data_IF_266665040954
#
_entry.id   IF_266665040954
#
_cell.length_a   1.000
_cell.length_b   1.000
_cell.length_c   1.000
_cell.angle_alpha   90.00
_cell.angle_beta   90.00
_cell.angle_gamma   90.00
#
_symmetry.space_group_name_H-M   'P 1'
#
loop_
_entity.id
_entity.type
_entity.pdbx_description
1 polymer ?
#
# COMPACT_ATOMS: atom_id res chain seq x y z
N UNK A 1 10.17 3.61 -5.54
CA UNK A 1 10.91 3.80 -6.64
C UNK A 1 10.41 2.82 -8.00
N UNK A 2 10.47 2.53 -8.90
CA UNK A 2 9.84 2.03 -10.22
C UNK A 2 10.11 0.30 -10.26
N UNK A 3 9.43 -0.23 -10.72
CA UNK A 3 9.39 -1.72 -10.98
C UNK A 3 11.18 -1.86 -11.30
N UNK A 4 11.51 -1.33 -12.58
CA UNK A 4 12.67 -1.85 -12.51
C UNK A 4 14.12 -1.43 -11.63
N UNK A 5 13.50 -0.43 -11.24
CA UNK A 5 14.71 0.43 -10.26
C UNK A 5 14.59 -0.23 -8.85
N UNK A 6 13.85 -0.73 -8.46
CA UNK A 6 13.67 -1.03 -7.16
C UNK A 6 14.78 -1.94 -7.02
N UNK A 7 15.40 -1.76 -5.63
CA UNK A 7 16.37 -3.17 -5.07
C UNK A 7 15.51 -4.02 -4.00
N UNK A 8 15.26 -5.58 -4.75
CA UNK A 8 14.75 -6.60 -4.30
C UNK A 8 14.96 -6.75 -2.97
N UNK A 9 16.25 -6.75 -2.64
CA UNK A 9 16.67 -6.80 -1.19
C UNK A 9 15.77 -5.99 -0.44
N UNK A 10 15.29 -5.08 -0.23
CA UNK A 10 14.46 -4.13 0.00
C UNK A 10 13.08 -4.35 0.22
N UNK A 11 12.77 -4.91 -1.15
CA UNK A 11 11.21 -5.61 -1.28
C UNK A 11 11.52 -6.84 -0.43
N UNK A 12 12.13 -7.60 -0.08
CA UNK A 12 12.36 -9.16 0.46
C UNK A 12 12.49 -8.25 2.17
N UNK A 13 13.15 -7.66 2.62
CA UNK A 13 12.97 -7.00 3.81
C UNK A 13 11.27 -6.39 4.24
N UNK A 14 10.97 -5.46 3.37
CA UNK A 14 9.27 -5.07 3.56
C UNK A 14 8.73 -6.80 3.56
N UNK A 15 8.90 -7.79 2.74
CA UNK A 15 7.66 -8.63 3.33
C UNK A 15 8.09 -9.55 4.41
N UNK A 16 9.53 -9.54 4.95
CA UNK A 16 9.88 -10.02 5.88
C UNK A 16 9.35 -9.66 7.14
N UNK A 17 9.34 -7.72 7.03
CA UNK A 17 8.25 -6.94 7.93
C UNK A 17 7.12 -7.55 8.06
N UNK A 18 6.43 -7.03 7.30
CA UNK A 18 4.96 -6.69 6.85
C UNK A 18 3.98 -8.00 6.55
N UNK A 19 4.38 -9.18 6.03
CA UNK A 19 3.98 -10.19 5.90
C UNK A 19 4.45 -11.26 6.43
N UNK A 20 5.83 -11.36 6.43
CA UNK A 20 5.94 -12.56 7.22
C UNK A 20 6.30 -12.61 9.01
N UNK A 21 6.14 -10.81 9.80
CA UNK A 21 6.35 -10.84 10.81
C UNK A 21 4.88 -11.02 11.70
N UNK A 22 3.74 -10.58 10.80
CA UNK A 22 2.87 -11.04 11.22
C UNK A 22 2.24 -12.41 11.18
N UNK A 23 2.73 -13.23 10.64
CA UNK A 23 2.34 -14.65 10.09
C UNK A 23 3.22 -15.14 11.10
N UNK A 24 4.22 -15.05 11.73
CA UNK A 24 5.13 -15.18 12.69
C UNK A 24 4.38 -14.91 14.34
N UNK A 25 3.76 -13.81 14.29
CA UNK A 25 3.17 -13.20 15.52
C UNK A 25 1.78 -14.26 15.40
N UNK A 26 0.63 -14.59 14.26
CA UNK A 26 -0.09 -15.61 14.54
C UNK A 26 0.41 -16.78 15.11
N UNK A 27 1.15 -17.06 14.72
CA UNK A 27 2.15 -18.24 14.50
C UNK A 27 2.20 -18.68 16.18
N UNK A 28 2.83 -17.43 16.94
CA UNK A 28 3.21 -18.00 18.29
C UNK A 28 2.12 -17.73 19.46
N UNK A 29 1.31 -16.44 19.22
CA UNK A 29 0.21 -16.24 20.12
C UNK A 29 -1.27 -16.77 19.91
N UNK A 30 -1.37 -18.12 18.52
CA UNK A 30 -2.25 -18.43 17.83
C UNK A 30 -3.16 -19.56 19.78
N UNK A 31 -2.28 -19.91 21.06
CA UNK A 31 -3.59 -20.51 21.38
C UNK A 31 -3.65 -19.50 22.87
N UNK A 32 -3.21 -18.42 22.67
CA UNK A 32 -3.76 -17.18 23.81
C UNK A 32 -5.37 -16.64 23.00
N UNK A 33 -4.95 -16.20 21.65
CA UNK A 33 -5.86 -15.70 20.93
C UNK A 33 -7.36 -16.91 20.96
N UNK A 34 -7.04 -17.77 20.79
CA UNK A 34 -8.26 -18.84 21.00
C UNK A 34 -8.91 -18.92 22.14
N UNK A 35 -8.01 -19.13 23.11
CA UNK A 35 -8.82 -19.46 24.40
C UNK A 35 -8.99 -17.86 24.83
N UNK A 36 -8.72 -16.75 24.64
CA UNK A 36 -9.79 -15.50 24.76
C UNK A 36 -10.53 -15.25 23.69
N UNK A 37 -10.66 -16.13 23.14
CA UNK A 37 -11.46 -15.03 21.98
C UNK A 37 -11.40 -14.07 21.11
N UNK A 38 -10.23 -13.75 21.32
CA UNK A 38 -9.55 -12.51 20.50
C UNK A 38 -9.61 -12.32 19.31
N UNK A 39 -9.38 -10.86 19.20
CA UNK A 39 -9.39 -10.18 17.92
C UNK A 39 -7.91 -9.87 16.94
N UNK A 40 -7.83 -10.51 16.04
CA UNK A 40 -6.76 -10.37 15.13
C UNK A 40 -6.69 -8.55 14.54
N UNK A 41 -6.47 -7.52 14.41
CA UNK A 41 -6.51 -6.44 13.76
C UNK A 41 -5.26 -6.61 12.50
N UNK A 42 -5.11 -6.79 11.46
CA UNK A 42 -4.30 -6.45 11.05
C UNK A 42 -4.31 -4.72 10.08
N UNK A 43 -3.66 -4.20 9.94
CA UNK A 43 -3.45 -2.80 9.36
C UNK A 43 -3.05 -2.66 7.79
N UNK A 44 -3.53 -2.46 7.23
CA UNK A 44 -3.37 -2.71 5.45
C UNK A 44 -3.48 -0.99 5.24
N UNK A 45 -3.42 -0.79 3.81
CA UNK A 45 -3.51 0.27 3.35
C UNK A 45 -4.09 0.48 1.22
N UNK A 46 -4.53 1.58 1.58
CA UNK A 46 -4.89 1.44 -0.52
C UNK A 46 -3.79 1.52 -1.58
N UNK A 47 -2.94 1.82 -0.76
CA UNK A 47 -1.76 1.33 -2.17
C UNK A 47 -1.47 -0.07 -1.84
N UNK A 48 -1.87 -1.24 -1.31
CA UNK A 48 -2.27 -2.34 -1.56
C UNK A 48 -2.78 -3.07 -2.79
N UNK A 49 -4.05 -2.07 -2.69
CA UNK A 49 -5.02 -2.12 -3.96
C UNK A 49 -5.20 -1.11 -5.45
N UNK A 50 -4.38 -0.05 -5.16
CA UNK A 50 -3.60 1.22 -6.07
C UNK A 50 -2.44 -0.06 -6.33
N UNK A 51 -2.21 0.18 -8.41
CA UNK A 51 -1.04 -0.33 -8.59
C UNK A 51 -0.31 1.23 -8.84
N UNK A 52 0.90 1.41 -7.78
CA UNK A 52 1.21 2.82 -7.38
C UNK A 52 2.90 2.71 -8.43
N UNK A 53 3.02 3.26 -9.28
CA UNK A 53 3.77 3.91 -9.59
C UNK A 53 5.60 3.36 -9.05
N UNK A 54 5.22 4.64 -7.77
CA UNK A 54 6.35 4.59 -6.90
C UNK A 54 6.63 3.82 -5.86
N UNK A 55 6.58 2.92 -5.36
CA UNK A 55 6.13 1.95 -4.25
C UNK A 55 5.35 0.79 -4.33
N UNK A 56 5.73 -0.24 -3.78
CA UNK A 56 4.73 -1.44 -3.66
C UNK A 56 4.48 -1.25 -2.14
N UNK A 57 3.35 -1.57 -1.74
CA UNK A 57 2.85 -1.87 -0.84
C UNK A 57 2.51 -3.82 -0.31
N UNK A 58 3.16 -3.96 0.41
CA UNK A 58 2.95 -5.53 0.33
C UNK A 58 1.97 -5.28 1.57
N UNK A 59 0.75 -6.18 1.89
CA UNK A 59 -0.97 -6.29 2.49
C UNK A 59 -1.41 -7.42 2.24
N UNK A 60 -1.17 -7.87 3.62
CA UNK A 60 -1.88 -9.73 3.19
C UNK A 60 -3.53 -9.70 3.10
N UNK A 61 -3.62 -9.26 2.31
CA UNK A 61 -5.02 -10.05 1.89
C UNK A 61 -5.92 -11.81 1.99
N UNK A 62 -5.68 -11.97 3.09
CA UNK A 62 -6.30 -13.21 3.32
C UNK A 62 -6.51 -13.44 4.56
N UNK A 63 -7.80 -14.01 4.63
CA UNK A 63 -8.73 -14.37 5.84
C UNK A 63 -8.31 -15.92 6.12
N UNK A 64 -7.29 -15.93 6.47
CA UNK A 64 -7.03 -17.55 6.10
C UNK A 64 -7.67 -18.88 7.13
N UNK A 65 -7.77 -18.64 8.31
CA UNK A 65 -8.38 -19.38 9.13
C UNK A 65 -9.22 -19.12 10.18
N UNK A 66 -10.07 -17.95 10.08
CA UNK A 66 -11.48 -18.26 11.23
C UNK A 66 -11.95 -19.14 11.65
N UNK A 67 -11.81 -20.21 11.92
CA UNK A 67 -12.33 -21.35 12.25
C UNK A 67 -12.78 -21.86 13.97
N UNK A 68 -12.05 -20.64 14.68
CA UNK A 68 -12.15 -21.15 16.63
C UNK A 68 -12.66 -19.93 17.31
N UNK A 69 -13.87 -19.21 16.88
CA UNK A 69 -14.68 -18.08 17.90
C UNK A 69 -13.13 -16.18 17.99
N UNK A 70 -12.37 -16.79 16.75
CA UNK A 70 -11.11 -15.59 16.88
C UNK A 70 -11.70 -15.05 15.79
N UNK A 71 -11.93 -13.38 16.12
CA UNK A 71 -12.36 -12.53 15.34
C UNK A 71 -10.83 -11.97 14.28
N UNK A 72 -11.23 -12.17 13.21
CA UNK A 72 -9.95 -11.38 12.12
C UNK A 72 -10.79 -9.93 11.02
N UNK A 73 -9.89 -8.70 11.62
CA UNK A 73 -10.09 -7.19 11.06
C UNK A 73 -9.00 -7.19 10.19
N UNK A 74 -9.87 -6.43 9.25
CA UNK A 74 -8.62 -5.76 8.80
C UNK A 74 -8.94 -4.29 8.04
N UNK A 75 -8.17 -2.96 8.66
CA UNK A 75 -7.77 -2.24 8.45
C UNK A 75 -7.61 -1.74 7.45
N UNK A 76 -8.54 -0.98 6.13
CA UNK A 76 -7.90 -0.37 4.94
C UNK A 76 -7.53 1.18 5.38
N UNK A 77 -6.26 1.17 5.35
CA UNK A 77 -6.05 3.21 5.58
C UNK A 77 -5.68 3.22 4.71
N UNK A 78 -6.39 4.57 4.65
CA UNK A 78 -5.92 5.94 3.49
C UNK A 78 -5.05 6.10 4.14
N UNK A 79 -4.62 7.66 3.24
CA UNK A 79 -2.70 8.95 4.11
C UNK A 79 -3.55 9.02 5.19
N UNK A 80 -2.82 8.68 6.37
CA UNK A 80 -2.63 9.09 7.60
C UNK A 80 -1.04 9.54 8.01
N UNK A 81 -1.64 10.79 8.39
CA UNK A 81 -0.09 12.11 8.89
C UNK A 81 0.42 10.94 10.20
N UNK A 82 1.85 10.51 9.13
CA UNK A 82 2.75 9.84 10.44
C UNK A 82 4.14 10.59 10.08
N UNK A 83 5.51 9.53 10.29
CA UNK A 83 6.23 9.77 9.91
C UNK A 83 6.90 8.90 8.37
N UNK A 84 6.09 8.31 8.30
CA UNK A 84 6.51 7.15 7.43
C UNK A 84 6.95 8.06 5.93
N UNK A 85 6.94 8.63 5.42
CA UNK A 85 7.40 9.70 4.46
C UNK A 85 8.77 10.53 4.92
N UNK A 86 9.63 10.40 5.78
CA UNK A 86 10.42 11.41 6.43
C UNK A 86 11.92 10.80 5.52
N UNK A 87 12.16 9.51 5.27
CA UNK A 87 13.26 9.52 4.30
C UNK A 87 13.07 8.96 3.42
N UNK A 88 11.69 9.56 2.28
CA UNK A 88 10.85 9.57 0.90
C UNK A 88 11.98 10.65 0.50
N UNK A 89 12.22 11.72 1.10
CA UNK A 89 12.27 12.71 0.44
C UNK A 89 13.91 12.61 -0.19
N UNK A 90 15.04 12.19 -0.23
CA UNK A 90 15.87 12.21 -0.60
C UNK A 90 15.94 11.29 -1.69
N UNK A 91 14.93 10.47 -2.28
CA UNK A 91 15.33 9.52 -3.09
C UNK A 91 15.21 9.87 -4.82
N UNK A 92 16.30 9.56 -5.48
CA UNK A 92 16.34 9.98 -6.57
C UNK A 92 15.84 8.55 -7.86
N UNK A 93 15.71 9.01 -8.89
CA UNK A 93 16.22 7.72 -9.96
C UNK A 93 17.67 7.48 -10.36
N UNK A 94 17.87 6.19 -10.27
CA UNK A 94 19.38 5.90 -10.77
C UNK A 94 19.56 5.98 -11.83
N UNK A 95 20.91 6.45 -12.10
CA UNK A 95 21.38 7.01 -13.21
C UNK A 95 21.16 5.55 -14.38
N UNK A 96 20.79 6.00 -15.39
CA UNK A 96 20.31 5.23 -17.00
C UNK A 96 19.46 4.86 -16.45
N UNK A 97 18.35 4.67 -15.51
CA UNK A 97 17.09 4.55 -15.32
C UNK A 97 16.21 5.13 -16.61
N UNK A 98 15.19 3.60 -17.64
CA UNK A 98 14.40 4.12 -18.52
C UNK A 98 13.36 5.11 -17.81
N UNK A 99 13.02 5.40 -16.94
CA UNK A 99 12.39 6.44 -16.34
C UNK A 99 13.11 7.85 -15.98
N UNK A 100 14.14 7.85 -16.93
CA UNK A 100 14.99 9.53 -16.41
C UNK A 100 13.96 10.53 -16.77
N UNK A 101 13.54 10.02 -17.77
CA UNK A 101 12.95 11.50 -18.71
C UNK A 101 11.62 12.13 -17.42
N UNK A 102 11.06 11.22 -16.10
CA UNK A 102 10.41 11.63 -15.33
C UNK A 102 11.14 11.63 -14.42
N UNK A 103 12.12 12.29 -14.35
CA UNK A 103 13.25 12.46 -13.18
C UNK A 103 12.26 13.52 -12.55
N UNK A 104 12.00 14.99 -13.11
CA UNK A 104 11.19 15.93 -12.56
C UNK A 104 10.11 15.13 -11.93
N UNK A 105 9.04 15.04 -12.37
CA UNK A 105 7.51 14.23 -11.96
C UNK A 105 8.19 13.15 -10.56
N UNK A 106 8.95 12.55 -11.00
CA UNK A 106 9.60 11.62 -9.69
C UNK A 106 10.08 12.74 -8.41
N UNK A 107 10.64 13.81 -8.85
CA UNK A 107 11.19 14.89 -7.45
C UNK A 107 9.85 15.35 -6.68
N UNK A 108 8.70 15.61 -7.61
CA UNK A 108 7.25 16.61 -7.71
C UNK A 108 7.35 15.70 -6.25
N UNK A 109 6.41 14.19 -6.80
CA UNK A 109 6.12 12.92 -6.30
C UNK A 109 6.58 13.00 -4.75
N UNK A 110 7.74 12.41 -4.40
CA UNK A 110 9.05 12.56 -3.57
C UNK A 110 9.00 13.93 -2.69
N UNK A 111 8.60 14.86 -2.92
CA UNK A 111 8.66 15.96 -2.11
C UNK A 111 6.72 16.97 -2.01
N UNK A 112 6.45 15.82 -2.10
CA UNK A 112 4.83 15.89 -1.94
C UNK A 112 4.36 16.35 -0.69
N UNK A 113 3.30 16.95 -0.25
CA UNK A 113 2.99 16.85 1.00
C UNK A 113 1.12 16.37 0.74
N UNK A 114 1.10 15.15 0.99
CA UNK A 114 -0.50 14.48 0.99
C UNK A 114 -1.24 15.25 2.24
N UNK A 115 -2.76 15.23 1.40
CA UNK A 115 -3.94 15.65 2.25
C UNK A 115 -3.61 13.95 3.50
N UNK A 116 -3.78 13.95 4.43
CA UNK A 116 -3.67 13.09 5.16
C UNK A 116 -4.68 13.22 6.81
N UNK A 117 -5.25 12.10 6.95
CA UNK A 117 -5.90 11.94 8.22
C UNK A 117 -5.02 12.32 9.73
N UNK A 118 -5.50 13.17 10.60
CA UNK A 118 -4.91 13.27 11.77
C UNK A 118 -4.87 12.08 12.41
N UNK A 119 -2.98 11.19 13.35
CA UNK A 119 -2.82 10.18 14.19
C UNK A 119 -4.49 9.92 15.17
N UNK A 120 -4.79 11.00 15.49
CA UNK A 120 -5.57 11.19 16.55
C UNK A 120 -7.04 10.71 16.47
N UNK A 121 -7.52 11.08 15.00
CA UNK A 121 -8.55 10.97 14.68
C UNK A 121 -9.02 10.04 14.07
N UNK A 122 -7.33 9.09 13.64
CA UNK A 122 -7.91 7.66 12.74
C UNK A 122 -7.70 6.66 13.86
N UNK A 123 -7.13 7.08 14.92
CA UNK A 123 -7.14 6.06 16.23
C UNK A 123 -8.78 5.94 16.92
N UNK A 124 -9.01 7.11 16.79
CA UNK A 124 -10.79 7.40 17.21
C UNK A 124 -11.62 6.52 16.14
N UNK A 125 -11.35 6.47 15.27
CA UNK A 125 -11.84 5.21 14.38
C UNK A 125 -11.92 3.74 14.50
N UNK A 126 -10.28 3.41 14.30
CA UNK A 126 -9.78 2.12 14.49
C UNK A 126 -10.28 1.44 15.64
N UNK A 127 -9.92 2.08 16.64
CA UNK A 127 -9.83 1.14 18.17
C UNK A 127 -11.39 1.13 18.25
N UNK A 128 -12.16 1.80 18.34
CA UNK A 128 -13.93 1.76 18.64
C UNK A 128 -14.12 0.24 17.63
N UNK A 129 -14.22 0.26 16.76
CA UNK A 129 -14.18 -0.41 15.42
C UNK A 129 -13.71 -2.02 16.10
N UNK A 130 -12.69 -2.42 16.00
CA UNK A 130 -11.74 -3.27 16.75
C UNK A 130 -12.47 -4.26 17.89
N UNK A 131 -12.78 -3.27 18.51
CA UNK A 131 -13.48 -3.19 20.58
C UNK A 131 -14.93 -4.16 20.13
N UNK A 132 -15.76 -4.10 18.74
CA UNK A 132 -16.60 -4.75 18.47
C UNK A 132 -16.71 -5.95 18.97
N UNK A 133 -18.52 -6.54 19.22
CA UNK A 133 -18.06 -7.94 19.50
C UNK A 133 -18.01 -8.43 18.42
N UNK A 134 -18.96 -8.07 17.17
CA UNK A 134 -18.77 -8.27 15.81
C UNK A 134 -17.89 -7.00 14.23
N UNK A 135 -17.01 -7.80 14.70
CA UNK A 135 -16.08 -6.17 13.92
C UNK A 135 -16.28 -6.55 12.97
N UNK A 136 -16.25 -5.68 11.47
CA UNK A 136 -16.27 -6.20 10.01
C UNK A 136 -15.50 -6.79 9.64
N UNK A 137 -14.94 -7.66 8.72
CA UNK A 137 -14.09 -8.20 8.01
C UNK A 137 -12.99 -7.30 7.04
N UNK A 138 -13.57 -6.46 6.89
CA UNK A 138 -12.97 -5.20 6.55
C UNK A 138 -13.23 -3.35 6.82
N UNK A 139 -12.62 -2.76 7.01
CA UNK A 139 -12.84 -1.77 7.84
C UNK A 139 -11.99 -0.88 6.58
N UNK A 140 -13.05 0.43 5.99
CA UNK A 140 -11.76 1.27 5.58
C UNK A 140 -12.07 2.77 5.97
N UNK A 141 -11.35 3.27 6.26
CA UNK A 141 -10.67 4.85 7.18
C UNK A 141 -9.69 5.71 6.68
N UNK A 142 -10.09 6.81 6.65
CA UNK A 142 -8.61 7.48 6.63
C UNK A 142 -9.35 8.68 5.14
N UNK A 143 -7.96 9.28 4.86
CA UNK A 143 -8.17 10.14 3.43
C UNK A 143 -7.78 9.01 2.29
N UNK A 144 -8.65 9.27 1.25
CA UNK A 144 -8.79 8.78 -0.11
C UNK A 144 -9.24 7.33 -0.01
N UNK A 145 -10.02 6.97 0.89
CA UNK A 145 -10.45 5.59 1.00
C UNK A 145 -11.55 5.36 0.47
N UNK A 146 -12.52 6.45 0.61
CA UNK A 146 -14.25 6.23 -0.22
C UNK A 146 -14.02 6.07 -1.63
N UNK A 147 -12.85 7.00 -2.23
CA UNK A 147 -12.49 6.99 -3.84
C UNK A 147 -12.07 5.79 -4.32
N UNK A 148 -11.15 5.57 -3.42
CA UNK A 148 -10.39 4.09 -3.69
C UNK A 148 -11.49 2.32 -3.31
N UNK A 149 -12.28 2.55 -2.65
CA UNK A 149 -13.44 1.70 -2.46
C UNK A 149 -14.06 1.27 -3.50
N UNK A 150 -14.71 2.92 -4.04
CA UNK A 150 -15.62 2.81 -5.11
C UNK A 150 -15.11 2.16 -6.05
N UNK A 151 -13.96 2.44 -6.83
CA UNK A 151 -13.19 1.77 -7.80
C UNK A 151 -12.81 0.61 -7.10
N UNK A 152 -12.71 0.39 -6.35
CA UNK A 152 -12.33 -1.29 -5.88
C UNK A 152 -13.87 -1.95 -6.33
N UNK A 153 -14.91 -1.33 -5.93
CA UNK A 153 -15.84 -2.35 -5.72
C UNK A 153 -16.84 -1.82 -7.51
N UNK A 154 -16.49 -0.74 -7.93
CA UNK A 154 -17.16 -0.95 -9.41
C UNK A 154 -16.57 -0.76 -10.45
N UNK A 155 -15.48 -0.30 -10.52
CA UNK A 155 -14.20 -0.21 -11.16
C UNK A 155 -13.62 -1.04 -12.10
N UNK A 156 -13.60 -1.44 -13.42
CA UNK A 156 -13.11 -2.60 -14.29
C UNK A 156 -11.74 -2.67 -13.93
N UNK A 157 -10.78 -3.89 -13.74
CA UNK A 157 -9.62 -3.97 -12.94
C UNK A 157 -8.50 -3.06 -13.67
N UNK A 158 -8.78 -2.52 -14.67
CA UNK A 158 -7.88 -2.09 -15.35
C UNK A 158 -7.83 -0.10 -15.06
N UNK A 159 -8.75 -0.20 -14.23
CA UNK A 159 -9.34 1.26 -14.31
C UNK A 159 -8.43 2.73 -13.81
N UNK A 160 -7.45 1.69 -12.96
CA UNK A 160 -6.04 2.41 -12.80
C UNK A 160 -4.99 2.68 -13.52
N UNK A 161 -4.97 2.31 -14.72
CA UNK A 161 -3.97 2.51 -15.68
C UNK A 161 -4.66 3.75 -16.43
N UNK A 162 -5.81 3.71 -16.34
CA UNK A 162 -6.43 4.84 -17.20
C UNK A 162 -6.31 6.25 -16.24
N UNK A 163 -6.39 6.00 -15.06
CA UNK A 163 -6.40 7.00 -13.86
C UNK A 163 -5.17 7.53 -13.73
N UNK A 164 -4.07 6.55 -13.50
CA UNK A 164 -2.59 6.84 -13.44
C UNK A 164 -1.90 7.13 -14.47
N UNK A 165 -1.95 6.98 -15.55
CA UNK A 165 -1.58 6.95 -17.07
C UNK A 165 -1.15 9.13 -17.05
N UNK A 166 -2.24 9.44 -16.94
CA UNK A 166 -2.04 11.22 -17.18
C UNK A 166 -1.48 11.62 -15.63
N UNK A 167 -1.68 11.05 -14.77
CA UNK A 167 -1.00 11.56 -13.08
C UNK A 167 0.25 11.40 -13.28
N UNK A 168 1.08 10.52 -13.59
CA UNK A 168 2.98 10.02 -13.87
C UNK A 168 3.10 10.57 -14.55
N UNK A 169 2.15 11.28 -15.64
CA UNK A 169 2.51 11.60 -16.85
C UNK A 169 3.72 10.60 -18.02
N UNK A 170 2.93 9.25 -18.23
CA UNK A 170 3.62 7.70 -18.41
C UNK A 170 3.98 8.71 -20.14
N UNK A 171 3.19 9.04 -20.63
CA UNK A 171 3.13 9.83 -22.20
C UNK A 171 4.50 9.76 -22.25
N UNK A 172 5.18 10.68 -21.48
CA UNK A 172 6.60 11.13 -21.87
C UNK A 172 7.53 9.73 -22.12
N UNK A 173 7.14 8.32 -21.67
CA UNK A 173 8.38 7.50 -22.28
C UNK A 173 8.05 6.73 -23.02
N UNK A 174 7.18 7.49 -23.95
CA UNK A 174 7.13 6.71 -25.52
C UNK A 174 7.90 6.99 -26.32
N UNK A 175 8.54 8.29 -26.39
CA UNK A 175 9.68 8.23 -27.21
C UNK A 175 11.36 7.02 -26.69
N UNK A 176 11.31 6.92 -25.44
CA UNK A 176 12.32 6.21 -24.57
C UNK A 176 11.81 5.14 -24.90
N UNK A 177 10.69 4.66 -25.26
CA UNK A 177 10.25 3.27 -25.62
C UNK A 177 10.47 2.98 -27.25
N UNK A 178 10.44 4.22 -28.29
CA UNK A 178 10.66 3.93 -29.38
C UNK A 178 12.79 3.83 -29.33
N UNK A 179 13.59 4.36 -28.76
CA UNK A 179 14.64 4.62 -28.44
C UNK A 179 15.16 3.28 -28.36
N UNK A 180 14.54 2.76 -27.17
CA UNK A 180 14.84 1.59 -26.78
C UNK A 180 14.68 0.38 -27.45
N UNK A 181 13.69 0.29 -28.48
CA UNK A 181 13.05 -0.63 -29.23
C UNK A 181 14.24 -0.40 -30.47
N UNK A 182 14.88 0.47 -30.61
CA UNK A 182 15.63 0.97 -32.14
C UNK A 182 17.14 0.38 -31.52
N UNK A 183 17.74 0.56 -30.41
CA UNK A 183 18.60 0.47 -29.76
C UNK A 183 19.30 -0.79 -29.27
N UNK A 184 18.53 -1.78 -29.44
CA UNK A 184 18.49 -3.31 -29.42
C UNK A 184 18.33 -3.98 -30.61
N UNK A 185 18.68 -3.36 -31.68
CA UNK A 185 19.53 -4.12 -32.60
C UNK A 185 21.01 -3.77 -33.15
#
# INVERSE_FOLDING_TARGET
MTGIDTDVREVQKMFNVNVFGPMRMVHHFHPMLIKARGTIVNIGSVGGIVPYMYGCKSFMLGRTEAKQDVKVTTIISGNIGTNILKSDTARTLPEGSFYAPLAREFQEHVQRVPDTTPRAVYAGHVVPQTLKANPPAWYWVGATTGIVRFMDIFGFRTVWDYILWPVFNLGKLRQETEVWRRGNE
#
